data_IF_194875485578
#
_entry.id   IF_194875485578
#
_cell.length_a   1.000
_cell.length_b   1.000
_cell.length_c   1.000
_cell.angle_alpha   90.00
_cell.angle_beta   90.00
_cell.angle_gamma   90.00
#
_symmetry.space_group_name_H-M   'P 1'
#
loop_
_entity.id
_entity.type
_entity.pdbx_description
1 polymer ?
#
# COMPACT_ATOMS: atom_id res chain seq x y z
N UNK A 1 5.77 18.44 -2.11
CA UNK A 1 5.04 17.61 -1.18
C UNK A 1 6.46 16.59 -0.48
N UNK A 2 6.73 16.21 1.04
CA UNK A 2 7.80 15.78 1.68
C UNK A 2 7.38 13.89 1.63
N UNK A 3 7.99 13.20 1.85
CA UNK A 3 7.34 11.91 2.40
C UNK A 3 7.06 11.91 3.68
N UNK A 4 7.72 12.54 4.52
CA UNK A 4 7.36 12.80 5.49
C UNK A 4 6.08 13.53 6.52
N UNK A 5 5.60 14.76 5.46
CA UNK A 5 4.02 14.85 5.36
C UNK A 5 3.19 14.51 4.76
N UNK A 6 3.66 13.72 3.44
CA UNK A 6 2.58 12.54 3.21
C UNK A 6 1.77 11.51 4.34
N UNK A 7 3.09 10.72 5.15
CA UNK A 7 2.96 10.18 5.94
C UNK A 7 1.96 9.89 6.88
N UNK A 8 2.30 11.59 7.43
CA UNK A 8 1.79 12.34 8.52
C UNK A 8 0.38 12.52 8.16
N UNK A 9 -0.24 12.96 6.93
CA UNK A 9 -1.53 13.18 6.57
C UNK A 9 -2.45 12.02 6.51
N UNK A 10 -1.84 10.49 6.14
CA UNK A 10 -2.56 9.18 5.48
C UNK A 10 -3.68 9.41 5.31
N UNK A 11 -3.65 10.37 4.21
CA UNK A 11 -4.72 10.31 2.92
C UNK A 11 -4.76 8.82 2.79
N UNK A 12 -5.61 8.29 2.28
CA UNK A 12 -6.02 7.08 1.61
C UNK A 12 -5.53 6.78 -0.15
N UNK A 13 -5.76 8.08 -0.48
CA UNK A 13 -5.16 8.47 -1.96
C UNK A 13 -3.59 8.32 -2.08
N UNK A 14 -2.88 8.92 -0.88
CA UNK A 14 -1.56 9.14 -0.94
C UNK A 14 -0.99 7.50 -1.51
N UNK A 15 0.33 7.59 -1.74
CA UNK A 15 1.01 6.84 -2.27
C UNK A 15 2.08 6.39 -1.26
N UNK A 16 2.53 7.22 -0.57
CA UNK A 16 4.04 6.83 0.61
C UNK A 16 3.30 5.60 1.49
N UNK A 17 2.30 5.90 2.30
CA UNK A 17 1.41 4.96 3.17
C UNK A 17 1.84 3.46 2.54
N UNK A 18 1.04 3.31 1.11
CA UNK A 18 1.64 1.63 0.68
C UNK A 18 2.97 1.04 0.62
N UNK A 19 3.88 2.24 0.23
CA UNK A 19 5.03 1.81 -0.14
C UNK A 19 5.91 1.80 1.16
N UNK A 20 5.50 2.47 2.65
CA UNK A 20 6.16 2.27 3.80
C UNK A 20 5.40 1.08 3.97
N UNK A 21 4.11 0.88 4.23
CA UNK A 21 3.51 -0.68 4.21
C UNK A 21 3.91 -2.07 4.22
N UNK A 22 4.39 -1.79 2.18
CA UNK A 22 5.01 -3.19 1.94
C UNK A 22 6.76 -3.33 1.85
N UNK A 23 7.56 -2.15 2.06
CA UNK A 23 8.29 -2.11 2.50
C UNK A 23 8.91 -2.42 3.90
N UNK A 24 7.83 -2.61 4.82
CA UNK A 24 8.11 -2.77 5.80
C UNK A 24 8.89 -1.95 6.91
N UNK A 25 8.52 -0.67 6.83
CA UNK A 25 9.47 0.30 6.40
C UNK A 25 9.57 0.37 8.16
N UNK A 26 10.08 1.26 9.13
CA UNK A 26 10.13 1.91 10.58
C UNK A 26 10.03 3.44 10.10
N UNK A 27 8.61 3.92 10.86
CA UNK A 27 8.93 5.84 10.56
C UNK A 27 9.85 5.75 12.03
N UNK A 28 10.67 6.71 12.18
CA UNK A 28 11.14 7.35 12.87
C UNK A 28 10.92 8.86 13.36
N UNK A 29 10.80 8.99 14.58
CA UNK A 29 10.12 10.32 15.23
C UNK A 29 11.05 10.84 16.06
N UNK A 30 10.64 11.88 16.53
CA UNK A 30 11.55 12.75 17.17
C UNK A 30 11.83 11.60 19.05
N UNK A 31 10.88 10.96 19.07
CA UNK A 31 10.40 10.62 20.26
C UNK A 31 10.83 8.81 20.36
N UNK A 32 10.49 8.34 19.19
CA UNK A 32 9.94 6.96 18.97
C UNK A 32 10.11 6.48 17.40
N UNK A 33 10.74 4.90 17.29
CA UNK A 33 10.44 4.16 15.95
C UNK A 33 9.31 3.36 16.19
N UNK A 34 8.13 3.60 14.84
CA UNK A 34 7.31 3.10 14.76
C UNK A 34 6.99 2.13 13.47
N UNK A 35 6.86 0.58 13.79
CA UNK A 35 6.82 0.01 12.89
C UNK A 35 5.54 0.82 12.03
N UNK A 36 5.57 0.25 10.19
CA UNK A 36 4.58 0.52 9.42
C UNK A 36 3.56 0.23 9.72
N UNK A 37 3.33 -0.97 10.38
CA UNK A 37 2.27 -2.38 10.28
C UNK A 37 0.94 -1.44 11.67
N UNK A 38 1.79 -0.70 12.79
CA UNK A 38 1.46 0.22 13.77
C UNK A 38 1.12 1.40 13.66
N UNK A 39 1.90 2.27 12.23
CA UNK A 39 1.51 3.90 12.34
C UNK A 39 0.70 3.94 11.42
N UNK A 40 -0.17 3.56 10.33
CA UNK A 40 -1.53 3.97 9.76
C UNK A 40 -2.61 2.96 11.11
N UNK A 41 -3.37 3.84 11.43
CA UNK A 41 -4.19 3.51 12.39
C UNK A 41 -6.20 3.84 11.86
N UNK A 42 -5.93 4.28 10.73
CA UNK A 42 -7.28 4.97 10.34
C UNK A 42 -6.88 5.98 9.02
N UNK A 43 -8.39 6.30 8.13
CA UNK A 43 -8.71 7.53 7.44
C UNK A 43 -8.02 8.68 8.31
N UNK A 44 -7.17 9.41 7.37
CA UNK A 44 -6.49 10.48 8.20
C UNK A 44 -5.83 10.50 9.50
N UNK A 45 -5.60 9.22 9.87
CA UNK A 45 -5.54 9.09 11.32
C UNK A 45 -4.11 7.60 11.31
N UNK A 46 -3.33 8.22 12.31
CA UNK A 46 -1.94 7.78 12.08
C UNK A 46 -1.49 7.64 13.83
N UNK A 47 -0.62 6.57 14.24
CA UNK A 47 -0.10 6.26 15.76
C UNK A 47 0.77 7.47 15.79
N UNK A 48 0.92 8.71 15.49
CA UNK A 48 2.11 9.93 16.03
C UNK A 48 1.06 10.82 17.16
N UNK A 49 1.48 10.65 17.94
CA UNK A 49 0.76 11.76 19.65
C UNK A 49 1.12 13.26 19.02
N UNK A 50 0.89 13.88 20.36
CA UNK A 50 1.22 15.59 20.07
C UNK A 50 2.95 16.23 20.36
N UNK A 51 3.17 16.65 19.62
CA UNK A 51 4.82 17.13 19.03
C UNK A 51 5.57 15.97 19.16
N UNK A 52 5.04 14.72 18.38
CA UNK A 52 5.89 14.06 17.41
C UNK A 52 5.97 14.43 16.08
N UNK A 53 7.13 14.63 15.96
CA UNK A 53 7.49 14.48 14.18
C UNK A 53 8.29 13.61 13.50
N UNK A 54 7.46 13.08 12.06
CA UNK A 54 8.66 11.79 11.30
C UNK A 54 10.08 12.81 11.30
N UNK A 55 10.83 12.26 11.34
CA UNK A 55 12.00 13.07 11.39
C UNK A 55 13.04 11.80 10.10
N UNK A 56 12.66 10.46 9.92
CA UNK A 56 12.70 9.84 9.02
C UNK A 56 12.32 8.82 8.95
N UNK A 57 12.69 7.71 7.93
CA UNK A 57 11.83 6.24 7.29
C UNK A 57 13.27 5.68 7.13
N UNK A 58 12.77 4.50 7.60
CA UNK A 58 13.66 3.33 7.19
C UNK A 58 13.46 2.08 7.04
N UNK A 59 14.17 1.63 5.85
CA UNK A 59 13.64 -0.33 5.75
C UNK A 59 14.78 -1.01 5.02
N UNK A 60 15.01 -2.01 4.83
CA UNK A 60 15.88 -2.94 3.84
C UNK A 60 15.51 -3.04 2.46
N UNK A 61 16.42 -2.55 1.66
CA UNK A 61 16.13 -2.80 0.05
C UNK A 61 15.88 -3.94 -0.12
N UNK A 62 14.52 -4.40 -0.88
CA UNK A 62 14.25 -5.19 -1.50
C UNK A 62 14.55 -5.61 -2.65
N UNK A 63 14.45 -6.88 -2.65
CA UNK A 63 15.42 -7.86 -3.76
C UNK A 63 14.49 -7.39 -5.37
N UNK A 64 12.95 -7.39 -5.03
CA UNK A 64 11.99 -6.54 -6.38
C UNK A 64 11.28 -5.71 -5.54
N UNK A 65 10.85 -4.74 -6.40
CA UNK A 65 9.47 -3.93 -5.90
C UNK A 65 8.79 -3.07 -6.93
N UNK A 66 7.87 -2.78 -7.02
CA UNK A 66 7.25 -1.87 -8.13
C UNK A 66 5.93 -1.95 -7.48
N UNK A 67 5.51 -0.19 -8.13
CA UNK A 67 4.06 0.27 -7.31
C UNK A 67 3.29 0.63 -8.80
N UNK A 68 2.02 0.12 -9.33
CA UNK A 68 1.41 0.11 -10.69
C UNK A 68 -0.10 1.39 -9.86
N UNK A 69 -0.83 2.47 -10.35
CA UNK A 69 -1.64 2.94 -9.79
C UNK A 69 -2.50 3.03 -10.95
N UNK A 70 -4.06 2.84 -11.03
CA UNK A 70 -5.19 3.06 -11.71
C UNK A 70 -5.25 4.68 -11.26
N UNK A 71 -4.78 6.01 -12.13
CA UNK A 71 -5.24 7.45 -11.64
C UNK A 71 -6.32 7.70 -11.71
N UNK A 72 -7.01 8.68 -10.60
CA UNK A 72 -8.28 9.44 -11.25
C UNK A 72 -7.90 10.57 -12.38
N UNK A 73 -8.23 10.86 -13.57
CA UNK A 73 -8.24 11.55 -14.48
C UNK A 73 -7.62 13.01 -14.11
N UNK A 74 -8.52 13.75 -13.46
CA UNK A 74 -8.33 14.76 -12.71
C UNK A 74 -7.45 14.95 -11.94
N UNK A 75 -7.20 14.49 -10.85
CA UNK A 75 -6.40 14.87 -9.79
C UNK A 75 -5.01 13.75 -9.55
N UNK A 76 -5.44 13.09 -10.07
CA UNK A 76 -4.08 11.80 -10.60
C UNK A 76 -3.78 10.77 -9.35
N UNK A 77 -4.96 11.59 -7.93
CA UNK A 77 -4.18 10.37 -7.07
C UNK A 77 -5.15 9.29 -7.19
N UNK A 78 -4.70 8.18 -6.71
CA UNK A 78 -4.70 6.83 -6.98
C UNK A 78 -6.75 6.69 -6.54
N UNK A 79 -7.19 6.23 -7.31
CA UNK A 79 -8.44 5.64 -7.20
C UNK A 79 -8.19 4.12 -6.95
N UNK A 80 -7.06 3.02 -7.11
CA UNK A 80 -6.41 2.11 -6.68
C UNK A 80 -5.14 2.03 -7.24
N UNK A 81 -3.94 2.22 -5.91
CA UNK A 81 -2.90 1.91 -6.05
C UNK A 81 -1.92 0.42 -5.46
N UNK A 82 -1.33 -0.47 -6.28
CA UNK A 82 -1.13 -1.42 -5.68
C UNK A 82 0.79 -1.67 -5.43
N UNK A 83 1.53 -1.61 -4.40
CA UNK A 83 2.95 -1.73 -4.01
C UNK A 83 2.84 -3.59 -3.46
N UNK A 84 3.89 -3.59 -4.69
CA UNK A 84 4.54 -5.06 -4.30
C UNK A 84 5.73 -4.94 -3.79
N UNK A 85 6.69 -5.93 -3.06
CA UNK A 85 7.85 -5.72 -2.41
C UNK A 85 8.17 -7.31 -2.33
N UNK A 86 9.00 -7.50 -2.84
CA UNK A 86 10.23 -9.19 -2.35
C UNK A 86 10.96 -8.39 -1.85
N UNK A 87 11.50 -9.11 -0.34
CA UNK A 87 12.53 -8.85 0.67
C UNK A 87 12.92 -9.80 1.26
N UNK A 88 14.03 -9.74 1.98
CA UNK A 88 14.56 -11.14 2.90
C UNK A 88 13.29 -11.35 4.10
N UNK A 89 11.88 -10.03 4.15
CA UNK A 89 11.02 -11.15 4.94
C UNK A 89 10.03 -11.55 4.60
N UNK A 90 10.33 -11.87 2.65
CA UNK A 90 9.06 -12.41 2.02
C UNK A 90 8.35 -11.27 1.25
N UNK A 91 7.20 -11.62 0.84
CA UNK A 91 6.66 -10.94 -0.31
C UNK A 91 5.35 -10.25 0.38
N UNK A 92 5.67 -8.84 0.33
CA UNK A 92 4.40 -7.71 0.96
C UNK A 92 3.88 -6.88 -0.12
N UNK A 93 2.58 -6.95 -0.46
CA UNK A 93 1.70 -5.94 -0.88
C UNK A 93 0.73 -5.04 -0.03
N UNK A 94 1.07 -4.06 -0.39
CA UNK A 94 0.18 -2.86 -0.34
C UNK A 94 -0.55 -2.13 -0.93
N UNK A 95 -2.00 -2.07 -0.31
CA UNK A 95 -2.79 -0.86 -1.30
C UNK A 95 -3.37 0.49 -1.04
N UNK A 96 -3.15 0.87 -2.17
CA UNK A 96 -3.63 2.86 -2.07
C UNK A 96 -4.91 2.74 -2.74
N UNK A 97 -5.50 3.55 -1.79
CA UNK A 97 -6.91 4.25 -2.12
C UNK A 97 -8.12 3.51 -2.23
N UNK A 98 -8.12 2.00 -1.91
CA UNK A 98 -9.30 1.30 -1.59
C UNK A 98 -9.99 0.88 -0.29
N UNK A 99 -8.47 1.24 0.97
CA UNK A 99 -9.43 0.50 1.75
C UNK A 99 -10.36 1.24 2.80
N UNK A 100 -11.28 1.08 3.43
CA UNK A 100 -12.23 2.26 4.03
C UNK A 100 -11.73 2.35 5.51
N UNK A 101 -10.95 1.69 5.79
CA UNK A 101 -9.52 1.97 6.94
C UNK A 101 -8.39 2.73 6.50
N UNK A 102 -8.34 3.15 5.26
CA UNK A 102 -7.03 3.35 5.15
C UNK A 102 -5.75 3.08 4.12
N UNK A 103 -4.87 2.53 4.17
CA UNK A 103 -3.89 2.00 3.76
C UNK A 103 -3.75 0.49 3.99
N UNK A 104 -3.58 -0.73 3.27
CA UNK A 104 -4.01 -1.79 4.02
C UNK A 104 -2.68 -2.70 2.79
N UNK A 105 -2.47 -4.10 3.54
CA UNK A 105 -2.27 -5.22 2.99
C UNK A 105 -3.23 -5.90 2.87
N UNK A 106 -2.77 -6.52 0.94
CA UNK A 106 -3.54 -7.75 1.01
C UNK A 106 -3.06 -8.96 1.09
N UNK A 107 -3.51 -10.23 2.19
CA UNK A 107 -3.15 -11.04 2.51
C UNK A 107 -3.21 -11.60 1.30
N UNK A 108 -4.12 -12.01 0.68
CA UNK A 108 -4.43 -13.23 -0.61
C UNK A 108 -3.74 -13.03 -1.64
N UNK A 109 -2.99 -11.47 -2.10
CA UNK A 109 -2.07 -11.46 -2.95
C UNK A 109 -0.74 -11.62 -2.31
N UNK A 110 -0.32 -11.72 -1.42
CA UNK A 110 0.79 -11.70 -0.57
C UNK A 110 1.34 -13.30 -0.52
N UNK A 111 0.04 -14.21 0.20
CA UNK A 111 -0.06 -15.87 -0.15
C UNK A 111 0.61 -16.46 -1.19
N UNK A 112 -0.16 -15.86 -2.64
CA UNK A 112 -0.08 -15.99 -3.83
C UNK A 112 1.54 -15.91 -4.50
N UNK A 113 1.93 -14.67 -4.50
CA UNK A 113 3.21 -14.13 -4.53
C UNK A 113 4.33 -14.83 -4.02
N UNK A 114 3.96 -15.28 -2.57
CA UNK A 114 4.99 -16.13 -2.03
C UNK A 114 5.16 -16.88 -2.70
N UNK A 115 4.41 -18.13 -3.11
CA UNK A 115 4.55 -19.34 -4.03
C UNK A 115 4.94 -18.78 -5.11
N UNK A 116 4.79 -18.13 -5.74
CA UNK A 116 5.36 -17.53 -7.40
C UNK A 116 5.25 -15.98 -7.17
N UNK A 117 6.09 -15.62 -7.85
CA UNK A 117 6.22 -14.68 -7.87
C UNK A 117 6.30 -13.61 -9.38
N UNK A 118 5.10 -13.89 -9.58
CA UNK A 118 4.78 -13.68 -10.95
C UNK A 118 3.50 -13.09 -11.19
N UNK A 119 2.71 -12.41 -12.40
CA UNK A 119 1.78 -12.11 -12.27
C UNK A 119 1.06 -13.27 -13.01
N UNK A 120 0.92 -14.50 -13.25
CA UNK A 120 0.21 -15.57 -13.39
C UNK A 120 -0.39 -15.90 -12.09
N UNK A 121 0.55 -15.68 -11.53
CA UNK A 121 -0.15 -16.70 -9.80
C UNK A 121 -1.64 -15.64 -8.66
N UNK A 122 -1.86 -14.83 -9.43
CA UNK A 122 -2.96 -13.89 -9.41
C UNK A 122 -4.26 -14.27 -10.21
N UNK A 123 -4.13 -14.92 -11.30
CA UNK A 123 -4.97 -14.96 -12.47
C UNK A 123 -6.66 -15.85 -11.01
N UNK A 124 -6.00 -16.70 -10.08
CA UNK A 124 -7.63 -17.02 -9.47
C UNK A 124 -7.34 -16.45 -8.14
N UNK A 125 -6.73 -15.10 -7.81
CA UNK A 125 -6.55 -14.84 -6.60
C UNK A 125 -7.83 -13.48 -6.38
N UNK A 126 -9.02 -13.68 -5.87
CA UNK A 126 -10.20 -12.86 -5.36
C UNK A 126 -9.74 -12.15 -4.14
N UNK A 127 -9.53 -10.54 -4.20
CA UNK A 127 -10.10 -9.68 -2.99
C UNK A 127 -11.45 -9.41 -2.75
N UNK A 128 -11.22 -9.11 -1.15
CA UNK A 128 -12.95 -9.23 -0.52
C UNK A 128 -13.14 -7.92 -1.02
N UNK A 129 -14.51 -7.77 -1.03
CA UNK A 129 -14.62 -6.26 -1.27
C UNK A 129 -15.20 -5.73 0.02
N UNK A 130 -15.72 -6.46 1.06
CA UNK A 130 -16.04 -5.75 2.30
C UNK A 130 -15.95 -4.55 3.03
N UNK A 131 -14.52 -4.83 3.05
CA UNK A 131 -13.25 -3.27 3.70
C UNK A 131 -13.08 -2.65 2.82
N UNK A 132 -13.48 -2.28 1.49
CA UNK A 132 -13.19 -1.52 0.86
C UNK A 132 -14.53 -0.38 0.38
N UNK A 133 -14.06 1.19 0.04
CA UNK A 133 -14.73 2.19 -0.11
C UNK A 133 -15.22 2.10 -1.07
N UNK A 134 -17.00 2.93 -0.81
CA UNK A 134 -17.58 2.75 -2.20
C UNK A 134 -17.97 4.56 -2.58
N UNK A 135 -18.02 4.80 -3.70
CA UNK A 135 -18.00 6.39 -3.80
C UNK A 135 -18.23 6.64 -4.77
N UNK A 136 -18.29 8.13 -5.55
CA UNK A 136 -18.95 8.36 -6.82
C UNK A 136 -17.69 8.38 -7.92
N UNK A 137 -16.35 7.93 -7.59
CA UNK A 137 -15.98 7.31 -8.57
C UNK A 137 -15.69 5.66 -8.72
N UNK A 138 -15.84 5.08 -7.50
CA UNK A 138 -15.60 3.55 -7.88
C UNK A 138 -16.61 2.58 -6.78
N UNK A 139 -17.17 1.94 -7.28
CA UNK A 139 -17.70 0.70 -6.00
C UNK A 139 -16.58 0.22 -5.86
N UNK A 140 -17.02 -0.55 -4.52
CA UNK A 140 -16.27 -1.51 -3.27
C UNK A 140 -15.77 -2.63 -4.39
N UNK A 141 -17.00 -3.19 -5.18
CA UNK A 141 -16.32 -4.25 -5.83
C UNK A 141 -15.55 -3.96 -7.15
N UNK A 142 -15.09 -2.35 -7.97
CA UNK A 142 -15.09 -2.32 -8.71
C UNK A 142 -13.23 -1.98 -8.37
N UNK A 143 -13.02 -1.56 -7.15
CA UNK A 143 -11.90 -1.05 -6.36
C UNK A 143 -11.60 -2.82 -6.31
N UNK A 144 -11.95 -3.90 -5.93
CA UNK A 144 -11.74 -5.20 -5.85
C UNK A 144 -10.50 -5.74 -6.81
N UNK A 145 -11.32 -5.36 -7.65
CA UNK A 145 -10.91 -5.68 -8.69
C UNK A 145 -9.63 -5.31 -9.68
N UNK A 146 -9.88 -3.71 -9.51
CA UNK A 146 -8.75 -3.29 -9.79
C UNK A 146 -6.98 -3.64 -8.93
N UNK A 147 -7.93 -3.82 -7.58
CA UNK A 147 -5.97 -4.34 -6.44
C UNK A 147 -6.19 -5.06 -7.81
N UNK A 148 -6.13 -6.44 -8.15
CA UNK A 148 -6.12 -7.43 -8.61
C UNK A 148 -5.27 -7.28 -10.34
N UNK A 149 -5.98 -6.05 -10.90
CA UNK A 149 -5.55 -5.59 -12.10
C UNK A 149 -4.15 -5.05 -11.99
N UNK A 150 -3.66 -4.12 -10.53
CA UNK A 150 -2.84 -3.00 -10.22
C UNK A 150 -1.58 -4.23 -9.88
N UNK A 151 -2.03 -5.34 -9.00
CA UNK A 151 -0.96 -6.13 -8.66
C UNK A 151 -0.24 -6.81 -9.94
N UNK A 152 -0.89 -7.51 -10.73
CA UNK A 152 -0.15 -7.99 -11.52
C UNK A 152 0.44 -7.22 -12.78
N UNK A 153 0.31 -5.79 -12.79
CA UNK A 153 0.81 -5.02 -13.46
C UNK A 153 2.48 -5.04 -12.76
N UNK A 154 2.27 -4.59 -11.18
CA UNK A 154 3.31 -4.12 -10.32
C UNK A 154 4.07 -5.39 -10.32
N UNK A 155 3.71 -6.58 -10.14
CA UNK A 155 4.61 -7.61 -10.04
C UNK A 155 5.60 -7.99 -11.13
N UNK A 156 4.70 -7.88 -12.60
CA UNK A 156 5.18 -7.58 -13.63
C UNK A 156 6.38 -6.70 -14.00
N UNK A 157 5.77 -5.33 -13.84
CA UNK A 157 6.72 -4.60 -13.80
C UNK A 157 8.28 -4.57 -12.69
N UNK A 158 8.04 -5.10 -11.52
CA UNK A 158 9.40 -5.25 -10.12
C UNK A 158 10.05 -6.63 -11.02
N UNK A 159 9.69 -7.69 -12.44
CA UNK A 159 9.98 -8.57 -12.83
C UNK A 159 10.97 -8.29 -14.42
N UNK A 160 10.95 -6.92 -14.16
CA UNK A 160 11.50 -6.06 -15.48
C UNK A 160 12.64 -5.80 -15.41
#
# INVERSE_FOLDING_TARGET
GTIGGSIANNDPAADYPAALLALDATIVTNKREIAADAFFTGLFETALEDGEIVTAVTFTAPTKAAYEKFRNPASRYAIVGVFVASGADGVRVAVTGAGDSGVFRSKEIEAALATNFDAAALNRVKVPANDLMSDIHASADYRANLIAVMAKRAVAAANA
#
